data_IF_784656693995
#
_entry.id   IF_784656693995
#
_cell.length_a   1.000
_cell.length_b   1.000
_cell.length_c   1.000
_cell.angle_alpha   90.00
_cell.angle_beta   90.00
_cell.angle_gamma   90.00
#
_symmetry.space_group_name_H-M   'P 1'
#
loop_
_entity.id
_entity.type
_entity.pdbx_description
1 polymer ?
#
# COMPACT_ATOMS: atom_id res chain seq x y z
N UNK A 1 -22.61 -8.52 -16.27
CA UNK A 1 -22.97 -9.02 -15.63
C UNK A 1 -22.94 -7.98 -14.37
N UNK A 2 -22.53 -7.14 -14.03
CA UNK A 2 -22.24 -5.77 -13.41
C UNK A 2 -23.70 -5.81 -12.63
N UNK A 3 -24.64 -4.78 -13.66
CA UNK A 3 -25.86 -4.64 -13.01
C UNK A 3 -26.85 -5.78 -12.40
N UNK A 4 -26.41 -6.88 -13.09
CA UNK A 4 -27.57 -7.77 -13.03
C UNK A 4 -27.10 -8.64 -11.40
N UNK A 5 -25.64 -7.80 -10.66
CA UNK A 5 -25.19 -8.95 -9.75
C UNK A 5 -25.46 -8.20 -8.73
N UNK A 6 -25.83 -6.40 -8.55
CA UNK A 6 -25.79 -5.71 -8.08
C UNK A 6 -26.74 -5.86 -7.18
N UNK A 7 -27.07 -5.34 -5.91
CA UNK A 7 -27.75 -5.51 -4.89
C UNK A 7 -29.54 -4.25 -5.75
N UNK A 8 -28.88 -3.03 -5.86
CA UNK A 8 -30.22 -1.98 -6.77
C UNK A 8 -28.87 -1.78 -7.77
N UNK A 9 -29.99 -1.32 -8.92
CA UNK A 9 -29.43 -1.22 -10.08
C UNK A 9 -30.00 0.43 -11.12
N UNK A 10 -29.84 0.73 -11.83
CA UNK A 10 -29.93 2.14 -12.20
C UNK A 10 -29.66 1.79 -13.55
N UNK A 11 -30.28 2.22 -14.59
CA UNK A 11 -30.34 2.96 -16.05
C UNK A 11 -30.96 4.11 -16.46
N UNK A 12 -30.07 4.93 -17.61
CA UNK A 12 -30.55 5.62 -18.06
C UNK A 12 -31.38 5.54 -19.56
N UNK A 13 -32.55 6.09 -19.41
CA UNK A 13 -33.24 6.23 -20.38
C UNK A 13 -32.70 6.76 -21.94
N UNK A 14 -32.92 6.03 -22.77
CA UNK A 14 -31.98 6.17 -24.13
C UNK A 14 -31.01 6.22 -24.65
N UNK A 15 -29.79 5.62 -23.60
CA UNK A 15 -28.49 5.71 -23.47
C UNK A 15 -27.97 4.64 -22.92
N UNK A 16 -28.20 4.11 -21.28
CA UNK A 16 -27.56 2.49 -20.95
C UNK A 16 -28.44 1.19 -21.47
N UNK A 17 -27.56 0.79 -21.93
CA UNK A 17 -28.14 -0.69 -22.58
C UNK A 17 -27.23 -1.94 -22.30
N UNK A 18 -28.06 -2.97 -21.71
CA UNK A 18 -27.44 -4.02 -20.75
C UNK A 18 -27.98 -5.43 -21.85
N UNK A 19 -27.14 -6.08 -22.10
CA UNK A 19 -27.38 -7.90 -22.54
C UNK A 19 -26.29 -8.13 -22.67
N UNK A 20 -26.38 -9.69 -22.67
CA UNK A 20 -25.25 -10.91 -22.87
C UNK A 20 -25.14 -10.87 -23.74
N UNK A 21 -25.29 -10.35 -25.22
CA UNK A 21 -25.15 -10.83 -26.39
C UNK A 21 -25.76 -9.36 -27.11
N UNK A 22 -24.94 -8.62 -27.69
CA UNK A 22 -25.19 -7.38 -28.02
C UNK A 22 -25.85 -7.55 -29.53
N UNK A 23 -26.60 -6.59 -30.70
CA UNK A 23 -27.32 -6.62 -31.41
C UNK A 23 -26.53 -7.45 -32.51
N UNK A 24 -25.40 -7.45 -32.58
CA UNK A 24 -24.56 -8.14 -33.95
C UNK A 24 -24.45 -9.54 -33.79
N UNK A 25 -24.23 -9.85 -32.42
CA UNK A 25 -24.43 -11.37 -32.23
C UNK A 25 -25.67 -11.90 -32.15
N UNK A 26 -26.79 -11.08 -31.83
CA UNK A 26 -28.24 -11.33 -32.04
C UNK A 26 -28.39 -11.91 -33.64
N UNK A 27 -28.03 -10.97 -34.27
CA UNK A 27 -28.28 -11.32 -35.84
C UNK A 27 -27.37 -12.30 -36.69
N UNK A 28 -26.09 -12.70 -36.01
CA UNK A 28 -25.25 -13.72 -36.59
C UNK A 28 -25.64 -14.73 -36.01
N UNK A 29 -26.55 -15.06 -34.96
CA UNK A 29 -26.84 -16.23 -34.24
C UNK A 29 -28.46 -16.49 -34.79
N UNK A 30 -28.81 -16.02 -35.31
CA UNK A 30 -31.03 -15.72 -35.08
C UNK A 30 -31.18 -15.28 -36.57
N UNK A 31 -30.10 -14.36 -37.45
CA UNK A 31 -30.79 -13.67 -38.09
C UNK A 31 -31.94 -12.28 -38.31
N UNK A 32 -32.02 -12.43 -36.55
CA UNK A 32 -33.66 -11.26 -35.97
C UNK A 32 -32.61 -9.70 -35.97
N UNK A 33 -32.90 -8.54 -36.54
CA UNK A 33 -32.03 -7.38 -36.55
C UNK A 33 -32.95 -6.64 -35.69
N UNK A 34 -32.17 -5.99 -34.26
CA UNK A 34 -32.74 -5.52 -33.21
C UNK A 34 -31.71 -4.57 -33.17
N UNK A 35 -32.47 -3.18 -32.44
CA UNK A 35 -31.52 -1.66 -31.85
C UNK A 35 -31.11 -2.47 -30.83
N UNK A 36 -30.01 -1.42 -30.30
CA UNK A 36 -29.65 -2.14 -28.72
C UNK A 36 -30.83 -1.54 -27.62
N UNK A 37 -31.79 -0.58 -27.79
CA UNK A 37 -32.14 0.07 -26.86
C UNK A 37 -33.69 -0.94 -27.10
N UNK A 38 -34.13 -1.68 -27.56
CA UNK A 38 -35.12 -2.38 -28.35
C UNK A 38 -34.96 -3.85 -27.74
N UNK A 39 -33.10 -3.99 -27.71
CA UNK A 39 -33.11 -5.68 -27.33
C UNK A 39 -32.40 -6.01 -25.49
N UNK A 40 -31.97 -4.35 -25.25
CA UNK A 40 -31.71 -4.30 -23.09
C UNK A 40 -31.58 -2.59 -22.95
N UNK A 41 -32.49 -1.93 -23.44
CA UNK A 41 -32.47 -0.45 -23.07
C UNK A 41 -33.26 -0.74 -21.94
N UNK A 42 -33.87 0.71 -21.00
CA UNK A 42 -34.47 1.35 -20.43
C UNK A 42 -35.51 0.62 -20.22
N UNK A 43 -36.79 0.87 -20.89
CA UNK A 43 -38.12 0.01 -20.77
C UNK A 43 -37.86 -1.56 -20.63
N UNK A 44 -36.77 -1.92 -21.61
CA UNK A 44 -37.09 -3.65 -21.60
C UNK A 44 -36.74 -4.13 -20.19
N UNK A 45 -35.51 -3.31 -19.93
CA UNK A 45 -34.99 -3.99 -18.38
C UNK A 45 -36.03 -3.30 -17.35
N UNK A 46 -36.59 -1.80 -17.38
CA UNK A 46 -37.23 -1.46 -16.19
C UNK A 46 -38.95 -1.40 -16.05
N UNK A 47 -39.30 -2.44 -17.24
CA UNK A 47 -40.40 -2.99 -17.37
C UNK A 47 -41.06 -4.09 -17.62
N UNK A 48 -39.87 -4.44 -18.41
CA UNK A 48 -40.19 -6.27 -18.74
C UNK A 48 -39.40 -7.01 -18.14
N UNK A 49 -37.83 -7.11 -17.89
CA UNK A 49 -37.29 -8.13 -17.20
C UNK A 49 -36.77 -7.92 -15.81
N UNK A 50 -37.13 -6.98 -15.43
CA UNK A 50 -37.09 -6.63 -14.02
C UNK A 50 -35.29 -6.74 -13.89
N UNK A 51 -34.24 -6.51 -14.81
CA UNK A 51 -32.82 -6.80 -14.73
C UNK A 51 -32.05 -5.18 -13.99
N UNK A 52 -32.96 -3.83 -13.77
CA UNK A 52 -33.00 -2.95 -13.77
C UNK A 52 -33.93 -2.32 -12.28
N UNK A 53 -33.98 -1.72 -11.26
CA UNK A 53 -34.78 -1.29 -10.48
C UNK A 53 -35.35 -0.05 -10.53
N UNK A 54 -34.10 0.87 -11.22
CA UNK A 54 -34.45 2.07 -11.08
C UNK A 54 -34.09 2.61 -12.51
N UNK A 55 -35.39 3.31 -13.30
CA UNK A 55 -34.99 4.01 -14.68
C UNK A 55 -34.63 5.67 -14.34
N UNK A 56 -33.70 6.08 -15.15
CA UNK A 56 -33.30 7.57 -14.99
C UNK A 56 -33.58 8.18 -16.18
N UNK A 57 -33.61 9.45 -16.18
CA UNK A 57 -34.10 10.59 -17.64
C UNK A 57 -32.34 11.15 -17.70
N UNK A 58 -31.89 11.19 -17.38
CA UNK A 58 -30.65 11.59 -17.15
C UNK A 58 -29.14 10.93 -16.37
N UNK A 59 -27.95 11.53 -16.47
CA UNK A 59 -27.20 10.97 -15.38
C UNK A 59 -27.18 11.57 -14.31
N UNK A 60 -27.16 13.17 -14.46
CA UNK A 60 -27.54 13.72 -12.82
C UNK A 60 -28.80 13.11 -11.97
N UNK A 61 -29.73 12.06 -12.93
CA UNK A 61 -31.45 11.82 -12.00
C UNK A 61 -30.32 10.40 -11.56
N UNK A 62 -29.74 10.01 -12.32
CA UNK A 62 -28.81 8.72 -12.07
C UNK A 62 -28.25 9.11 -11.00
N UNK A 63 -27.47 9.70 -10.86
CA UNK A 63 -26.64 10.24 -9.53
C UNK A 63 -27.51 10.75 -8.50
N UNK A 64 -28.67 10.86 -8.12
CA UNK A 64 -29.34 11.52 -7.19
C UNK A 64 -30.09 10.12 -6.45
N UNK A 65 -30.31 9.32 -7.31
CA UNK A 65 -30.93 8.06 -7.62
C UNK A 65 -29.68 6.93 -6.35
N UNK A 66 -29.03 7.12 -6.75
CA UNK A 66 -27.59 6.73 -6.44
C UNK A 66 -27.58 7.44 -4.77
N UNK A 67 -27.66 8.55 -4.59
CA UNK A 67 -27.26 8.86 -3.14
C UNK A 67 -28.51 8.86 -2.49
N UNK A 68 -29.99 8.51 -3.14
CA UNK A 68 -31.22 7.92 -2.58
C UNK A 68 -31.00 6.79 -1.87
N UNK A 69 -30.23 5.15 -2.93
CA UNK A 69 -29.90 4.22 -2.37
C UNK A 69 -28.85 3.89 -1.51
N UNK A 70 -27.98 4.87 -1.22
CA UNK A 70 -26.86 5.28 -0.47
C UNK A 70 -27.53 5.31 1.06
N UNK A 71 -28.44 6.55 0.95
CA UNK A 71 -29.27 7.27 2.53
C UNK A 71 -29.98 5.77 3.01
N UNK A 72 -30.36 5.12 2.14
CA UNK A 72 -31.13 3.49 3.06
C UNK A 72 -30.35 2.37 3.33
N UNK A 73 -29.25 2.57 3.33
CA UNK A 73 -27.94 1.25 3.91
C UNK A 73 -28.07 1.56 5.70
N UNK A 74 -27.96 0.49 6.09
CA UNK A 74 -28.21 0.56 7.68
C UNK A 74 -27.15 1.66 8.23
N UNK A 75 -27.62 1.85 9.52
CA UNK A 75 -26.48 2.72 10.08
C UNK A 75 -24.89 1.82 10.57
N UNK A 76 -23.81 2.27 9.93
CA UNK A 76 -22.69 2.14 10.47
C UNK A 76 -22.50 2.00 12.09
N UNK A 77 -21.81 0.70 12.17
CA UNK A 77 -21.32 0.43 13.53
C UNK A 77 -19.82 0.72 13.36
N UNK A 78 -18.94 1.83 13.60
CA UNK A 78 -17.68 1.99 13.54
C UNK A 78 -16.89 1.32 14.54
N UNK A 79 -15.42 0.87 14.44
CA UNK A 79 -14.61 0.03 14.86
C UNK A 79 -14.36 0.97 15.94
N UNK A 80 -14.38 0.53 17.63
CA UNK A 80 -14.11 1.48 18.77
C UNK A 80 -12.57 1.79 18.62
N UNK A 81 -11.87 2.57 18.11
CA UNK A 81 -10.25 2.63 18.88
C UNK A 81 -10.55 3.98 19.50
N UNK A 82 -9.39 3.99 20.61
CA UNK A 82 -9.25 5.22 21.49
C UNK A 82 -8.90 6.62 20.54
N UNK A 83 -9.88 7.38 19.79
CA UNK A 83 -10.05 8.45 18.94
C UNK A 83 -9.68 9.21 20.29
N UNK A 84 -8.80 10.60 19.67
CA UNK A 84 -8.81 11.81 20.11
C UNK A 84 -9.34 13.12 19.34
N UNK A 85 -9.41 14.31 19.76
CA UNK A 85 -9.32 15.43 19.24
C UNK A 85 -8.11 15.74 18.41
N UNK A 86 -8.66 15.98 16.75
CA UNK A 86 -7.30 15.98 16.05
C UNK A 86 -6.06 17.28 16.37
N UNK A 87 -4.93 17.30 16.43
CA UNK A 87 -4.32 18.41 16.70
C UNK A 87 -3.55 18.22 15.45
N UNK A 88 -2.78 19.19 14.60
CA UNK A 88 -2.01 19.46 13.39
C UNK A 88 -0.50 18.81 14.16
N UNK A 89 0.23 18.82 13.12
CA UNK A 89 1.92 18.83 13.65
C UNK A 89 1.85 20.08 13.97
N UNK A 90 3.70 19.70 15.04
CA UNK A 90 4.05 20.88 15.15
C UNK A 90 4.66 21.84 13.69
N UNK A 91 4.90 21.04 12.96
CA UNK A 91 6.27 21.16 11.72
C UNK A 91 4.80 21.47 10.69
N UNK A 92 5.64 22.32 9.68
CA UNK A 92 4.85 22.36 8.51
C UNK A 92 4.97 21.11 7.01
N UNK A 93 3.93 20.92 6.52
CA UNK A 93 4.17 19.45 5.66
C UNK A 93 4.90 19.52 4.36
N UNK A 94 5.27 20.85 3.99
CA UNK A 94 5.99 21.39 2.96
C UNK A 94 7.70 21.15 3.72
N UNK A 95 7.81 21.35 4.65
CA UNK A 95 8.88 20.84 5.18
C UNK A 95 9.65 19.26 5.13
N UNK A 96 8.90 18.51 4.85
CA UNK A 96 9.08 16.87 4.28
C UNK A 96 10.34 16.93 3.02
N UNK A 97 9.96 17.71 2.10
CA UNK A 97 10.79 18.38 0.91
C UNK A 97 11.76 18.39 0.75
N UNK A 98 12.37 18.81 2.00
CA UNK A 98 13.92 19.37 2.37
C UNK A 98 14.58 18.68 3.79
N UNK A 99 13.55 17.36 4.36
CA UNK A 99 14.23 16.19 4.92
C UNK A 99 14.64 15.26 4.58
N UNK A 100 14.19 14.62 3.46
CA UNK A 100 14.12 13.34 2.30
C UNK A 100 15.02 13.54 1.09
N UNK A 101 16.19 12.76 1.44
CA UNK A 101 17.21 13.14 0.49
C UNK A 101 16.83 12.83 -0.96
N UNK A 102 17.35 13.38 -1.80
CA UNK A 102 17.14 12.96 -3.71
C UNK A 102 17.60 11.09 -3.62
N UNK A 103 19.25 11.01 -3.03
CA UNK A 103 19.65 10.02 -3.65
C UNK A 103 18.79 8.74 -2.19
N UNK A 104 18.32 7.63 -2.74
CA UNK A 104 17.78 6.70 -1.99
C UNK A 104 18.66 6.39 -0.88
N UNK A 105 20.11 6.09 -0.98
CA UNK A 105 21.05 5.66 0.03
C UNK A 105 21.65 6.68 0.90
N UNK A 106 21.21 7.65 0.71
CA UNK A 106 21.77 9.05 1.37
C UNK A 106 21.04 8.67 2.94
N UNK A 107 21.78 9.11 4.38
CA UNK A 107 21.18 8.66 5.28
C UNK A 107 20.10 9.60 5.75
N UNK A 108 19.11 9.65 6.58
CA UNK A 108 18.45 10.52 7.34
C UNK A 108 17.68 10.36 8.35
N UNK A 109 17.44 10.89 9.41
CA UNK A 109 16.15 11.09 10.78
C UNK A 109 15.08 10.92 10.52
N UNK A 110 14.89 9.13 10.27
CA UNK A 110 13.42 9.48 9.78
C UNK A 110 12.02 10.10 11.00
N UNK A 111 12.70 10.65 12.17
CA UNK A 111 11.94 11.42 13.21
C UNK A 111 11.58 12.17 12.34
N UNK A 112 12.27 13.13 11.84
CA UNK A 112 11.48 14.04 11.36
C UNK A 112 10.50 14.12 10.47
N UNK A 113 10.47 12.96 9.49
CA UNK A 113 9.24 12.79 8.88
C UNK A 113 8.48 12.35 10.03
N UNK A 114 8.47 11.65 11.07
CA UNK A 114 7.09 11.33 11.56
C UNK A 114 7.11 12.67 12.25
N UNK A 115 7.54 13.42 12.52
CA UNK A 115 7.17 14.76 13.02
C UNK A 115 6.78 15.67 12.69
N UNK A 116 6.89 15.52 11.22
CA UNK A 116 6.00 16.23 10.48
C UNK A 116 3.91 15.39 9.76
N UNK A 117 3.90 14.54 10.44
CA UNK A 117 3.31 13.49 10.22
C UNK A 117 1.94 13.20 10.98
N UNK A 118 2.37 13.18 12.13
CA UNK A 118 1.86 13.31 13.69
C UNK A 118 1.06 13.87 14.64
N UNK A 119 0.04 13.87 14.93
CA UNK A 119 -0.64 15.20 15.65
C UNK A 119 -0.10 15.36 16.95
N UNK A 120 0.53 17.12 16.83
CA UNK A 120 0.80 18.23 17.83
C UNK A 120 2.63 17.30 17.51
N UNK A 121 2.77 16.64 16.60
CA UNK A 121 4.28 15.87 16.53
C UNK A 121 4.63 15.20 17.99
N UNK A 122 3.71 14.75 18.81
CA UNK A 122 3.74 13.77 19.81
C UNK A 122 3.69 12.41 19.17
N UNK A 123 5.52 11.61 19.69
CA UNK A 123 5.43 10.26 19.31
C UNK A 123 6.03 9.46 20.64
N UNK A 124 5.15 8.69 20.59
CA UNK A 124 5.85 7.68 22.30
C UNK A 124 6.67 6.56 21.49
N UNK A 125 8.36 7.30 21.76
CA UNK A 125 8.99 5.35 21.22
C UNK A 125 9.22 4.63 21.69
N UNK A 126 8.43 3.42 21.47
CA UNK A 126 8.80 2.12 21.80
C UNK A 126 10.30 1.73 21.32
N UNK A 127 11.34 1.10 22.63
CA UNK A 127 12.49 0.83 22.24
C UNK A 127 13.43 1.57 21.77
N UNK A 128 13.58 3.08 22.20
CA UNK A 128 14.14 3.60 21.31
C UNK A 128 15.74 3.71 21.70
N UNK A 129 16.29 2.91 22.18
CA UNK A 129 17.70 2.45 21.88
C UNK A 129 18.18 1.35 21.91
N UNK A 130 17.29 0.50 21.40
CA UNK A 130 17.65 -1.06 21.00
C UNK A 130 16.71 -1.10 19.55
N UNK A 131 17.94 -1.42 18.66
CA UNK A 131 17.41 -2.08 16.83
C UNK A 131 17.15 -0.68 16.41
N UNK A 132 17.79 0.23 16.63
CA UNK A 132 17.49 2.29 16.41
C UNK A 132 17.66 1.84 14.52
N UNK A 133 18.10 1.41 13.67
CA UNK A 133 17.45 0.89 12.51
C UNK A 133 16.05 1.26 11.85
N UNK A 134 15.28 0.35 13.27
CA UNK A 134 13.82 0.23 12.70
C UNK A 134 13.28 1.38 14.11
N UNK A 135 12.69 2.52 13.65
CA UNK A 135 11.93 3.27 14.69
C UNK A 135 10.64 3.27 14.83
N UNK A 136 9.98 2.47 16.17
CA UNK A 136 8.81 1.82 16.57
C UNK A 136 8.09 2.75 17.14
N UNK A 137 6.81 3.16 17.66
CA UNK A 137 6.19 4.26 18.52
C UNK A 137 4.86 4.43 17.87
N UNK A 138 3.91 4.84 19.13
CA UNK A 138 2.79 5.16 19.07
C UNK A 138 2.39 6.56 18.99
N UNK A 139 1.58 6.90 17.91
CA UNK A 139 0.92 8.39 18.00
C UNK A 139 -0.33 8.02 17.17
N UNK A 140 -0.87 9.65 16.88
CA UNK A 140 -2.35 9.60 16.22
C UNK A 140 -1.97 10.43 15.01
N UNK A 141 -3.13 10.00 14.25
CA UNK A 141 -3.08 11.35 13.02
C UNK A 141 -4.32 11.34 12.87
N UNK A 142 -5.23 12.47 12.45
CA UNK A 142 -6.13 13.30 12.24
C UNK A 142 -6.92 12.60 13.64
N UNK A 143 -6.40 12.33 15.23
CA UNK A 143 -7.21 11.74 15.91
C UNK A 143 -7.37 10.37 15.96
N UNK A 144 -6.45 9.72 15.08
CA UNK A 144 -6.65 8.12 14.94
C UNK A 144 -5.31 7.47 15.29
N UNK A 145 -5.34 6.44 16.81
CA UNK A 145 -4.33 5.97 17.13
C UNK A 145 -3.67 5.16 15.75
N UNK A 146 -2.19 5.37 15.87
CA UNK A 146 -1.38 4.31 14.93
C UNK A 146 -0.18 4.17 15.39
N UNK A 147 -0.22 3.07 14.89
CA UNK A 147 1.52 2.09 15.58
C UNK A 147 2.44 2.28 14.32
N UNK A 148 3.30 3.24 14.35
CA UNK A 148 4.06 3.71 13.27
C UNK A 148 5.51 2.69 12.97
N UNK A 149 5.96 2.02 12.01
CA UNK A 149 7.55 1.28 11.88
C UNK A 149 7.80 1.87 10.62
N UNK A 150 9.15 2.78 11.13
CA UNK A 150 9.35 2.89 10.23
C UNK A 150 11.26 3.08 9.95
N UNK A 151 12.06 2.79 9.18
CA UNK A 151 13.19 2.24 8.90
C UNK A 151 14.01 4.09 8.67
N UNK A 152 15.52 3.22 9.49
CA UNK A 152 16.19 4.42 10.03
C UNK A 152 17.30 3.98 9.64
N UNK A 153 17.63 3.38 8.35
CA UNK A 153 18.76 2.15 7.88
C UNK A 153 19.00 0.48 8.01
N UNK A 154 19.86 -0.21 7.50
CA UNK A 154 19.15 -1.43 7.60
C UNK A 154 19.21 -2.18 8.43
N UNK A 155 18.30 -3.47 8.55
CA UNK A 155 17.72 -4.57 9.30
C UNK A 155 18.93 -4.93 9.79
N UNK A 156 18.58 -4.94 11.02
CA UNK A 156 19.39 -6.30 11.92
C UNK A 156 18.36 -7.11 12.41
N UNK A 157 18.87 -8.41 13.51
CA UNK A 157 18.29 -8.98 14.18
C UNK A 157 17.15 -8.47 15.26
N UNK A 158 17.96 -7.63 15.93
CA UNK A 158 17.63 -6.35 17.00
C UNK A 158 16.66 -5.80 16.77
N UNK A 159 16.38 -5.16 14.86
CA UNK A 159 15.47 -4.20 14.49
C UNK A 159 14.21 -5.24 14.55
N UNK A 160 14.04 -6.67 13.63
CA UNK A 160 13.01 -7.59 13.54
C UNK A 160 13.08 -8.20 14.62
N UNK A 161 13.51 -8.03 15.98
CA UNK A 161 12.73 -8.85 17.41
C UNK A 161 11.90 -7.13 18.19
N UNK A 162 12.32 -6.60 17.51
CA UNK A 162 11.52 -5.04 17.44
C UNK A 162 10.76 -4.78 17.11
N UNK A 163 10.69 -4.98 15.67
CA UNK A 163 9.32 -4.60 15.12
C UNK A 163 8.07 -5.78 15.18
N UNK A 164 8.85 -7.14 15.36
CA UNK A 164 7.47 -8.09 15.54
C UNK A 164 7.06 -7.97 16.80
N UNK A 165 7.61 -7.70 18.31
CA UNK A 165 7.18 -7.17 19.45
C UNK A 165 6.60 -6.24 19.06
N UNK A 166 6.49 -4.91 18.75
CA UNK A 166 5.89 -3.87 18.28
C UNK A 166 4.80 -4.26 17.30
N UNK A 167 4.51 -5.14 16.43
CA UNK A 167 2.99 -5.56 16.15
C UNK A 167 2.25 -6.12 16.81
N UNK A 168 2.85 -7.43 18.05
CA UNK A 168 2.62 -8.08 19.18
C UNK A 168 1.46 -6.74 19.91
N UNK A 169 2.28 -5.80 20.27
CA UNK A 169 1.77 -4.48 20.95
C UNK A 169 0.48 -3.98 20.61
N UNK A 170 0.40 -3.67 19.29
CA UNK A 170 -0.45 -3.07 18.30
C UNK A 170 -1.63 -3.95 18.05
N UNK A 171 -1.87 -5.15 17.92
CA UNK A 171 -2.62 -6.11 17.55
C UNK A 171 -3.43 -6.20 18.61
N UNK A 172 -2.04 -6.52 19.80
CA UNK A 172 -3.15 -6.46 21.28
C UNK A 172 -4.59 -5.49 21.20
N UNK A 173 -3.78 -4.14 21.17
CA UNK A 173 -4.16 -3.01 21.64
C UNK A 173 -5.61 -2.66 20.40
N UNK A 174 -5.60 -3.48 19.55
CA UNK A 174 -6.53 -2.82 18.29
C UNK A 174 -6.19 -1.54 17.30
N UNK A 175 -4.98 -1.38 17.26
CA UNK A 175 -4.05 -0.32 17.03
C UNK A 175 -3.54 -0.58 15.40
N UNK A 176 -4.17 0.06 14.85
CA UNK A 176 -3.43 0.30 12.97
C UNK A 176 -1.83 0.61 12.90
N UNK A 177 -1.80 -0.08 11.81
CA UNK A 177 -0.14 -0.30 11.40
C UNK A 177 -0.21 0.90 10.45
N UNK A 178 1.20 1.60 10.60
CA UNK A 178 1.68 2.26 9.56
C UNK A 178 3.24 2.14 9.14
N UNK A 179 3.38 1.62 8.19
CA UNK A 179 5.00 1.13 7.54
C UNK A 179 5.26 2.63 6.78
N UNK A 180 6.41 2.74 7.37
CA UNK A 180 7.33 4.31 6.27
C UNK A 180 8.73 3.30 5.70
N UNK A 181 8.22 3.07 4.61
CA UNK A 181 9.40 2.25 3.78
C UNK A 181 10.76 3.05 3.77
N UNK A 182 12.16 2.99 3.97
CA UNK A 182 12.88 3.37 3.32
C UNK A 182 14.03 2.03 3.51
N UNK A 183 13.89 0.74 2.81
CA UNK A 183 14.83 0.35 3.46
C UNK A 183 15.64 -0.32 2.26
N UNK A 184 16.89 -0.66 2.48
CA UNK A 184 17.73 -1.37 1.19
C UNK A 184 17.99 -2.82 1.64
N UNK A 185 17.52 -3.17 2.90
CA UNK A 185 17.75 -4.78 2.94
C UNK A 185 18.09 -5.08 4.60
N UNK A 186 18.52 -6.28 4.65
CA UNK A 186 18.96 -6.94 6.17
C UNK A 186 20.45 -6.86 5.69
N UNK A 187 21.06 -6.59 6.89
CA UNK A 187 22.42 -6.76 7.43
C UNK A 187 22.95 -8.14 6.69
N UNK A 188 24.47 -8.04 6.18
CA UNK A 188 25.03 -9.71 5.32
C UNK A 188 26.50 -9.50 6.09
N UNK A 189 26.27 -10.86 5.74
CA UNK A 189 27.87 -11.29 6.23
C UNK A 189 27.63 -12.60 7.16
N UNK A 190 28.89 -13.46 7.51
CA UNK A 190 28.74 -14.66 8.34
C UNK A 190 28.29 -14.46 9.48
N UNK A 191 29.07 -13.54 10.78
CA UNK A 191 28.43 -13.43 11.51
C UNK A 191 27.20 -13.12 12.00
N UNK A 192 26.65 -12.54 11.40
CA UNK A 192 24.96 -11.93 11.17
C UNK A 192 24.01 -13.35 10.64
N UNK A 193 24.35 -13.87 10.07
CA UNK A 193 23.95 -15.08 9.71
C UNK A 193 24.24 -16.39 10.88
N UNK A 194 25.13 -16.54 11.67
CA UNK A 194 25.51 -17.38 12.19
C UNK A 194 24.81 -16.89 14.15
N UNK A 195 24.40 -15.89 13.87
CA UNK A 195 23.71 -15.23 14.85
C UNK A 195 22.11 -15.19 14.31
N UNK A 196 21.58 -16.10 13.79
CA UNK A 196 20.19 -16.11 13.35
C UNK A 196 19.17 -14.99 12.49
N UNK A 197 20.04 -13.81 11.68
CA UNK A 197 19.66 -13.05 11.09
C UNK A 197 17.94 -13.60 10.29
N UNK A 198 18.40 -14.45 9.73
CA UNK A 198 17.23 -15.02 8.89
C UNK A 198 15.83 -15.53 9.91
N UNK A 199 15.88 -16.01 11.04
CA UNK A 199 14.87 -16.55 11.63
C UNK A 199 14.48 -15.11 12.45
N UNK A 200 15.39 -14.46 13.02
CA UNK A 200 14.74 -12.62 12.97
C UNK A 200 13.86 -12.27 12.20
N UNK A 201 14.28 -12.17 11.07
CA UNK A 201 13.52 -11.52 10.12
C UNK A 201 12.20 -12.09 9.58
N UNK A 202 12.20 -13.87 10.24
CA UNK A 202 11.22 -14.31 9.66
C UNK A 202 10.05 -14.05 10.95
N UNK A 203 10.17 -13.73 12.08
CA UNK A 203 9.19 -13.46 13.14
C UNK A 203 8.75 -11.81 12.87
N UNK A 204 9.49 -11.09 12.04
CA UNK A 204 9.16 -9.76 11.93
C UNK A 204 7.86 -10.31 10.70
N UNK A 205 8.78 -10.69 10.01
CA UNK A 205 7.41 -11.28 8.81
C UNK A 205 6.11 -11.67 9.15
N UNK A 206 6.10 -13.01 9.74
CA UNK A 206 5.42 -13.89 10.57
C UNK A 206 4.32 -12.75 11.09
N UNK A 207 4.67 -11.53 12.60
CA UNK A 207 4.04 -11.10 12.39
C UNK A 207 3.06 -9.55 11.37
N UNK A 208 4.15 -9.35 10.59
CA UNK A 208 3.17 -8.78 9.58
C UNK A 208 2.10 -9.20 8.98
N UNK A 209 2.97 -10.95 8.62
CA UNK A 209 1.56 -11.40 7.58
C UNK A 209 0.20 -11.78 8.25
N UNK A 210 0.56 -11.85 9.42
CA UNK A 210 -0.95 -12.25 10.68
C UNK A 210 -1.49 -11.75 11.25
N UNK A 211 -0.49 -10.03 11.72
CA UNK A 211 -1.40 -9.12 12.09
C UNK A 211 -2.96 -8.58 11.71
N UNK A 212 -3.43 -9.02 12.64
CA UNK A 212 -4.90 -8.75 12.22
C UNK A 212 -5.73 -7.17 12.35
N UNK A 213 -4.62 -5.92 12.47
CA UNK A 213 -5.46 -4.67 12.45
C UNK A 213 -5.12 -4.67 11.17
N UNK A 214 -5.80 -3.23 10.85
CA UNK A 214 -5.55 -2.54 9.67
C UNK A 214 -4.32 -2.08 9.04
N UNK A 215 -3.45 -2.36 8.16
CA UNK A 215 -2.24 -1.99 7.93
C UNK A 215 -2.29 -0.68 6.81
N UNK A 216 -0.94 0.07 6.61
CA UNK A 216 -1.15 0.95 5.46
C UNK A 216 0.18 1.40 5.75
N UNK A 217 0.82 1.29 3.88
CA UNK A 217 2.01 1.21 3.62
C UNK A 217 2.39 2.46 3.00
N UNK A 218 3.54 3.26 3.38
CA UNK A 218 4.17 4.54 2.36
C UNK A 218 5.62 4.50 2.17
N UNK A 219 5.86 4.13 0.83
CA UNK A 219 7.12 4.09 0.27
C UNK A 219 7.80 5.37 0.01
N UNK A 220 8.47 5.72 0.97
CA UNK A 220 9.43 7.35 1.09
C UNK A 220 10.80 7.26 0.99
N UNK A 221 10.61 6.50 0.61
CA UNK A 221 12.50 5.63 -0.16
C UNK A 221 12.59 4.80 -1.04
N UNK A 222 13.64 3.42 -0.52
CA UNK A 222 13.75 2.50 -1.19
C UNK A 222 13.23 1.85 -0.56
N UNK A 223 12.60 0.67 -1.44
CA UNK A 223 11.93 -0.61 -1.12
C UNK A 223 12.67 -2.09 -2.12
N UNK A 224 13.40 -2.36 -1.31
CA UNK A 224 14.42 -3.39 -1.96
C UNK A 224 14.37 -4.44 -1.08
N UNK A 225 14.20 -5.73 -1.86
CA UNK A 225 14.57 -7.07 -1.51
C UNK A 225 13.59 -7.64 -0.50
N UNK A 226 14.12 -8.96 0.89
CA UNK A 226 13.56 -8.88 2.07
C UNK A 226 13.07 -7.53 3.18
N UNK A 227 13.53 -6.56 3.00
CA UNK A 227 13.14 -5.63 3.33
C UNK A 227 11.45 -5.33 3.37
N UNK A 228 11.10 -5.50 1.89
CA UNK A 228 9.99 -4.82 1.18
C UNK A 228 9.01 -6.00 2.00
N UNK A 229 9.12 -7.03 2.76
CA UNK A 229 8.42 -8.41 3.04
C UNK A 229 8.01 -8.06 4.35
N UNK A 230 9.61 -7.85 5.51
CA UNK A 230 9.27 -7.34 6.61
C UNK A 230 8.52 -5.94 7.11
N UNK A 231 8.75 -5.20 6.04
CA UNK A 231 8.01 -3.65 6.35
C UNK A 231 6.59 -3.53 5.29
N UNK A 232 5.71 -4.73 5.16
CA UNK A 232 4.32 -4.73 4.56
C UNK A 232 4.27 -4.37 3.44
N UNK A 233 4.70 -4.53 2.38
CA UNK A 233 4.79 -4.66 0.95
C UNK A 233 3.58 -4.85 0.31
N UNK A 234 4.06 -5.46 -0.90
CA UNK A 234 1.92 -5.44 -1.95
C UNK A 234 1.60 -6.66 -1.14
N UNK A 235 2.47 -7.94 -1.32
CA UNK A 235 2.02 -9.31 -1.07
C UNK A 235 1.55 -9.25 0.25
N UNK A 236 1.46 -8.56 1.29
CA UNK A 236 1.09 -8.59 2.57
C UNK A 236 0.27 -8.01 3.14
N UNK A 237 -1.08 -7.49 2.06
CA UNK A 237 -2.50 -7.00 2.11
C UNK A 237 -2.72 -5.69 2.84
N UNK A 238 -1.59 -4.47 3.17
CA UNK A 238 -1.76 -3.65 3.51
C UNK A 238 -3.18 -2.89 2.72
N UNK A 239 -4.19 -2.28 3.73
CA UNK A 239 -5.44 -1.97 3.04
C UNK A 239 -5.20 -0.84 2.03
N UNK A 240 -4.13 -0.33 2.08
CA UNK A 240 -3.67 0.90 0.73
C UNK A 240 -2.19 0.81 0.89
N UNK A 241 -1.22 0.86 -0.09
CA UNK A 241 0.18 1.07 -0.03
C UNK A 241 0.61 2.32 -1.60
N UNK A 242 1.31 3.89 -0.48
CA UNK A 242 1.36 4.59 -1.58
C UNK A 242 2.75 4.17 -1.44
N UNK A 243 2.80 5.29 -2.50
CA UNK A 243 4.47 5.93 -3.01
C UNK A 243 4.77 7.05 -3.21
N UNK A 244 5.64 7.99 -2.69
CA UNK A 244 6.43 8.82 -2.79
C UNK A 244 6.64 8.78 -4.14
N UNK A 245 7.10 9.74 -4.98
CA UNK A 245 8.09 10.00 -6.09
C UNK A 245 9.72 10.22 -6.16
N UNK A 246 9.81 10.13 -4.99
CA UNK A 246 11.42 9.69 -4.95
C UNK A 246 11.61 8.77 -4.69
N UNK A 247 10.29 7.61 -4.48
CA UNK A 247 10.89 6.13 -4.18
C UNK A 247 11.09 4.98 -5.17
N UNK A 248 12.04 4.39 -4.62
CA UNK A 248 12.59 2.80 -5.51
C UNK A 248 12.24 1.78 -5.26
N UNK A 249 11.68 0.84 -6.04
CA UNK A 249 11.32 -0.47 -5.57
C UNK A 249 11.42 -1.88 -6.96
N UNK A 250 12.34 -2.66 -6.00
CA UNK A 250 13.46 -3.54 -7.05
C UNK A 250 13.65 -4.76 -6.06
N UNK A 251 14.00 -6.04 -6.72
CA UNK A 251 14.48 -6.85 -5.80
C UNK A 251 15.70 -6.77 -5.47
N UNK A 252 16.68 -5.75 -5.81
CA UNK A 252 17.80 -5.57 -4.91
C UNK A 252 18.08 -3.71 -5.82
N UNK A 253 18.85 -2.96 -4.99
CA UNK A 253 19.64 -1.57 -5.53
C UNK A 253 19.88 -2.11 -7.01
N UNK A 254 19.77 -1.07 -7.78
CA UNK A 254 20.88 -1.09 -9.20
C UNK A 254 22.50 -1.27 -9.53
N UNK A 255 23.02 -0.32 -8.28
CA UNK A 255 24.43 -0.91 -8.58
C UNK A 255 24.93 -2.11 -7.97
N UNK A 256 23.79 -2.56 -6.60
CA UNK A 256 24.28 -3.82 -6.15
C UNK A 256 23.84 -4.83 -7.01
N UNK A 257 22.67 -4.74 -7.99
CA UNK A 257 22.60 -6.12 -9.58
C UNK A 257 23.52 -5.89 -10.27
N UNK A 258 24.03 -4.78 -10.70
CA UNK A 258 25.04 -4.44 -11.73
C UNK A 258 26.24 -5.31 -10.87
N UNK A 259 26.62 -4.85 -10.30
CA UNK A 259 28.05 -5.83 -9.29
C UNK A 259 27.94 -7.00 -9.25
N UNK A 260 26.95 -7.45 -8.76
CA UNK A 260 26.83 -8.91 -8.75
C UNK A 260 26.78 -9.90 -9.74
N UNK A 261 25.91 -9.62 -10.62
CA UNK A 261 26.05 -10.14 -12.27
C UNK A 261 27.15 -9.97 -12.47
N UNK A 262 28.38 -9.07 -12.72
CA UNK A 262 29.28 -9.02 -13.26
C UNK A 262 30.37 -9.58 -12.99
N UNK A 263 30.19 -9.63 -11.32
CA UNK A 263 31.37 -10.63 -10.54
C UNK A 263 30.73 -11.88 -10.87
N UNK A 264 29.38 -12.41 -11.23
CA UNK A 264 28.96 -14.28 -11.24
C UNK A 264 29.42 -14.04 -12.77
N UNK A 265 29.74 -13.08 -13.71
CA UNK A 265 29.84 -13.29 -14.94
C UNK A 265 30.73 -14.46 -15.50
N UNK A 266 30.40 -15.47 -16.45
CA UNK A 266 31.34 -16.08 -16.27
C UNK A 266 33.12 -16.09 -17.30
N UNK A 267 32.90 -14.77 -17.73
CA UNK A 267 33.84 -14.13 -18.82
C UNK A 267 34.81 -13.14 -17.76
N UNK A 268 33.97 -12.62 -16.81
CA UNK A 268 34.62 -12.04 -15.90
C UNK A 268 35.89 -11.53 -15.57
N UNK A 269 36.47 -12.50 -15.62
CA UNK A 269 38.13 -12.41 -14.41
C UNK A 269 39.35 -11.90 -15.66
N UNK A 270 38.01 -11.61 -17.36
CA UNK A 270 38.93 -11.26 -18.21
C UNK A 270 38.28 -10.36 -19.03
N UNK A 271 37.82 -8.92 -18.28
CA UNK A 271 37.46 -8.37 -18.38
C UNK A 271 38.29 -6.84 -18.14
N UNK A 272 38.42 -6.05 -18.96
CA UNK A 272 39.27 -4.46 -18.48
C UNK A 272 38.02 -3.94 -17.91
N UNK A 273 38.40 -2.66 -17.16
CA UNK A 273 37.45 -1.51 -16.47
C UNK A 273 36.46 -1.10 -17.80
N UNK A 274 36.85 -1.10 -18.63
CA UNK A 274 35.72 -0.62 -19.07
C UNK A 274 34.60 -1.20 -19.88
N UNK A 275 35.36 -2.61 -20.46
CA UNK A 275 34.39 -3.82 -20.35
C UNK A 275 33.10 -3.94 -19.19
N UNK A 276 33.41 -4.19 -17.61
CA UNK A 276 32.90 -4.51 -17.22
C UNK A 276 32.06 -3.41 -16.05
N UNK A 277 32.19 -2.15 -16.69
CA UNK A 277 31.51 -1.06 -16.90
C UNK A 277 30.38 -0.93 -17.77
N UNK A 278 30.35 -1.10 -19.14
CA UNK A 278 29.83 -1.52 -20.35
C UNK A 278 28.86 -2.47 -20.00
N UNK A 279 29.31 -3.43 -19.24
CA UNK A 279 28.12 -4.52 -19.00
C UNK A 279 27.33 -3.76 -17.58
N UNK A 280 27.63 -3.13 -16.58
CA UNK A 280 27.03 -2.90 -15.25
C UNK A 280 25.69 -1.51 -16.23
N UNK A 281 26.64 -0.86 -16.90
CA UNK A 281 25.42 0.25 -17.34
C UNK A 281 24.25 -0.07 -17.68
N UNK A 282 23.75 -0.74 -18.56
CA UNK A 282 22.83 -1.18 -18.85
C UNK A 282 21.81 -2.28 -18.19
N UNK A 283 22.55 -2.62 -16.61
CA UNK A 283 21.81 -3.57 -15.40
C UNK A 283 21.28 -2.37 -15.24
N UNK A 284 22.19 -0.98 -14.49
CA UNK A 284 21.76 0.12 -13.82
C UNK A 284 20.83 0.60 -14.68
N UNK A 285 20.62 0.94 -15.53
CA UNK A 285 19.55 1.69 -16.43
C UNK A 285 18.14 0.80 -16.05
N UNK A 286 18.42 -0.46 -16.46
CA UNK A 286 16.77 -1.44 -16.37
C UNK A 286 15.85 -1.23 -14.95
N UNK A 287 17.52 -0.97 -13.99
CA UNK A 287 16.82 -0.64 -12.72
C UNK A 287 16.28 0.25 -11.93
N UNK A 288 16.83 1.41 -13.00
CA UNK A 288 16.44 2.92 -12.78
C UNK A 288 14.68 2.76 -13.77
N UNK A 289 14.51 2.70 -14.62
CA UNK A 289 13.77 2.19 -15.65
C UNK A 289 12.47 1.37 -15.20
N UNK A 290 12.49 0.36 -14.41
CA UNK A 290 11.55 -0.25 -13.68
C UNK A 290 11.66 -0.48 -12.41
N UNK A 291 12.31 0.46 -11.49
CA UNK A 291 11.91 0.63 -10.22
C UNK A 291 11.65 1.84 -9.98
N UNK A 292 11.37 3.20 -10.90
CA UNK A 292 10.69 4.04 -10.81
C UNK A 292 9.60 3.73 -10.04
N UNK A 293 8.90 4.90 -9.65
CA UNK A 293 7.27 4.55 -8.54
C UNK A 293 6.44 4.82 -10.03
N UNK A 294 6.53 4.80 -11.47
CA UNK A 294 5.71 5.32 -12.58
C UNK A 294 5.63 4.40 -12.80
N UNK A 295 6.94 3.32 -12.69
CA UNK A 295 6.59 2.26 -13.37
C UNK A 295 5.90 1.09 -12.70
N UNK A 296 6.05 1.04 -11.72
CA UNK A 296 5.69 0.58 -10.10
C UNK A 296 3.73 0.70 -10.20
N UNK A 297 3.35 2.32 -10.08
CA UNK A 297 1.96 2.31 -10.22
C UNK A 297 1.00 2.13 -11.66
N UNK A 298 2.10 2.43 -12.40
CA UNK A 298 1.17 1.90 -13.60
C UNK A 298 1.15 0.04 -13.99
N UNK A 299 1.37 -0.16 -12.72
CA UNK A 299 1.19 -2.35 -12.71
C UNK A 299 0.40 -2.19 -11.35
N UNK A 300 -0.18 -1.20 -10.96
CA UNK A 300 -0.88 -1.32 -9.78
C UNK A 300 0.09 -1.70 -8.32
N UNK A 301 0.84 -2.50 -8.69
CA UNK A 301 2.24 -2.27 -7.62
C UNK A 301 2.03 -1.59 -6.04
N UNK A 302 0.83 -0.58 -5.59
CA UNK A 302 0.77 0.80 -5.39
C UNK A 302 -0.54 1.15 -5.89
N UNK A 303 -1.14 1.80 -4.73
CA UNK A 303 -2.03 2.00 -4.86
C UNK A 303 -1.96 3.66 -5.47
N UNK A 304 -1.34 4.19 -5.54
CA UNK A 304 -0.89 5.42 -6.34
C UNK A 304 0.14 6.42 -5.72
N UNK A 305 1.04 7.00 -6.15
CA UNK A 305 1.99 8.03 -6.27
C UNK A 305 1.35 8.81 -5.39
N UNK A 306 1.48 10.11 -4.06
CA UNK A 306 1.36 10.71 -3.62
C UNK A 306 2.43 11.79 -3.46
N UNK A 307 1.79 13.30 -3.13
CA UNK A 307 2.68 14.33 -2.52
C UNK A 307 3.18 13.75 -1.30
N UNK A 308 4.42 13.77 -0.98
CA UNK A 308 4.98 13.74 0.39
C UNK A 308 4.02 14.45 1.56
N UNK A 309 3.51 16.26 0.83
CA UNK A 309 3.30 17.03 2.03
C UNK A 309 2.03 16.55 1.45
N UNK A 310 1.17 16.01 1.29
CA UNK A 310 -0.32 15.32 1.48
C UNK A 310 -0.55 13.89 2.14
N UNK A 311 0.86 13.46 2.44
CA UNK A 311 0.84 12.13 3.08
C UNK A 311 -0.11 11.70 4.42
N UNK A 312 0.31 13.12 5.49
CA UNK A 312 -0.72 12.86 6.38
C UNK A 312 -2.38 13.00 6.50
N UNK A 313 -2.67 13.51 5.20
CA UNK A 313 -4.57 14.20 5.12
C UNK A 313 -4.91 12.84 4.12
N UNK A 314 -4.01 11.74 3.06
CA UNK A 314 -3.75 10.97 2.51
C UNK A 314 -3.91 9.47 3.91
N UNK A 315 -3.27 9.73 4.67
CA UNK A 315 -3.62 8.81 5.97
C UNK A 315 -4.67 8.74 6.46
N UNK A 316 -4.98 9.80 6.81
CA UNK A 316 -6.09 10.33 7.81
C UNK A 316 -7.91 9.38 6.67
N UNK A 317 -7.56 9.73 5.73
CA UNK A 317 -8.96 9.37 5.02
C UNK A 317 -8.49 7.96 4.90
N UNK A 318 -7.53 7.22 4.57
CA UNK A 318 -7.22 5.75 4.52
C UNK A 318 -7.56 5.12 5.75
N UNK A 319 -7.13 5.63 6.89
CA UNK A 319 -6.99 5.25 8.19
C UNK A 319 -8.97 5.31 9.05
N UNK A 320 -9.69 6.14 7.94
CA UNK A 320 -10.67 6.32 8.57
C UNK A 320 -11.71 5.47 7.53
N UNK A 321 -11.27 4.76 6.47
CA UNK A 321 -12.15 4.24 5.45
C UNK A 321 -12.08 2.80 6.10
N UNK A 322 -10.62 2.42 6.80
CA UNK A 322 -10.33 0.70 6.76
C UNK A 322 -10.95 0.74 8.09
N UNK A 323 -11.42 1.57 9.28
CA UNK A 323 -11.96 1.32 10.31
C UNK A 323 -13.77 1.51 10.08
N UNK A 324 -14.52 1.30 9.39
CA UNK A 324 -15.27 0.31 8.81
C UNK A 324 -15.76 -0.90 8.76
N UNK A 325 -14.76 -1.08 8.70
CA UNK A 325 -14.85 -2.84 8.73
C UNK A 325 -14.34 -3.71 10.58
N UNK A 326 -14.64 -4.19 10.85
CA UNK A 326 -14.22 -5.23 12.08
C UNK A 326 -12.76 -5.64 12.39
N UNK A 327 -11.99 -5.11 13.45
CA UNK A 327 -10.95 -5.69 13.65
C UNK A 327 -11.40 -6.55 14.57
N UNK A 328 -10.31 -7.66 14.56
CA UNK A 328 -10.53 -9.36 15.19
C UNK A 328 -10.20 -8.84 16.24
N UNK A 329 -11.38 -9.72 17.53
CA UNK A 329 -11.46 -9.45 18.86
C UNK A 329 -9.70 -9.94 19.41
N UNK A 330 -9.27 -10.89 18.79
CA UNK A 330 -7.66 -11.13 19.30
C UNK A 330 -6.95 -11.72 18.51
N UNK A 331 -5.48 -10.84 17.85
CA UNK A 331 -4.43 -11.75 17.18
C UNK A 331 -4.24 -12.99 17.13
N UNK A 332 -4.10 -13.06 16.39
CA UNK A 332 -3.93 -14.42 15.70
C UNK A 332 -2.75 -14.96 15.46
N UNK A 333 -1.01 -15.09 15.70
CA UNK A 333 0.10 -14.59 14.86
C UNK A 333 0.21 -16.87 14.45
N UNK A 334 1.15 -16.87 13.63
CA UNK A 334 1.80 -18.23 13.59
C UNK A 334 2.77 -18.33 14.46
N UNK A 335 3.43 -19.97 14.23
CA UNK A 335 3.96 -20.05 14.74
C UNK A 335 5.59 -19.13 14.81
N UNK A 336 6.15 -18.93 15.72
CA UNK A 336 7.29 -18.16 15.56
C UNK A 336 8.23 -18.69 15.70
N UNK A 337 9.49 -18.59 14.71
CA UNK A 337 11.11 -19.32 15.14
C UNK A 337 11.54 -18.76 16.16
N UNK A 338 11.51 -19.20 17.22
CA UNK A 338 12.47 -18.48 18.01
C UNK A 338 14.24 -18.42 18.30
#
# INVERSE_FOLDING_TARGET
>A
YVPAMSDETIIVRGQGTIFLAGPPLVKAATGEVISAENLGGADTHGRRSGVVDHVAESDDHALTIVRDIVSTLPPQVPVTVNRQPARPPKYDAEGLYGVVPSDVRAPYDVHEVIARLVDGSEFHAFKALYGTSLVCGFAHIHGIPVAILANNGVLFSESAQKGAHFIELACQRKVPLLFLQNISGFMVGGKYEAEGIAKHGAKLVTAVATATVPKITVLIGGSFGAGNYGMCGRAYSPRFLFSWPNSRISVMGGEQAASVLATVHRDADDWTAEEAEAFKAPVRQKYEDEGNPWYATARLWDDGIIDPAQTRDVLGLALAATLNAPIAERPAFGVFRM
#
